data_IF_586556603086
#
_entry.id   IF_586556603086
#
_cell.length_a   1.000
_cell.length_b   1.000
_cell.length_c   1.000
_cell.angle_alpha   90.00
_cell.angle_beta   90.00
_cell.angle_gamma   90.00
#
_symmetry.space_group_name_H-M   'P 1'
#
loop_
_entity.id
_entity.type
_entity.pdbx_description
1 polymer ?
#
# COMPACT_ATOMS: atom_id res chain seq x y z
N UNK A 1 38.50 70.15 38.11
CA UNK A 1 40.20 69.20 38.51
C UNK A 1 39.56 67.98 38.54
N UNK A 2 39.94 67.16 37.21
CA UNK A 2 40.82 66.40 36.81
C UNK A 2 40.62 64.90 37.96
N UNK A 3 40.54 63.52 36.98
CA UNK A 3 40.71 62.82 35.91
C UNK A 3 39.74 61.62 36.01
N UNK A 4 40.02 61.37 34.79
CA UNK A 4 39.01 59.91 34.33
C UNK A 4 39.61 58.53 34.19
N UNK A 5 38.83 57.87 33.46
CA UNK A 5 38.86 56.73 32.87
C UNK A 5 37.21 55.64 33.29
N UNK A 6 36.68 55.37 31.86
CA UNK A 6 37.53 54.36 30.44
C UNK A 6 36.17 53.35 30.21
N UNK A 7 35.14 53.39 29.43
CA UNK A 7 34.63 52.34 29.42
C UNK A 7 35.21 51.39 28.50
N UNK A 8 34.54 50.01 28.60
CA UNK A 8 35.06 49.06 28.26
C UNK A 8 34.65 48.83 27.05
N UNK A 9 35.31 47.85 25.85
CA UNK A 9 34.86 47.84 24.32
C UNK A 9 34.33 46.81 24.01
N UNK A 10 33.28 46.69 23.14
CA UNK A 10 32.28 45.79 22.79
C UNK A 10 33.39 44.36 22.34
N UNK A 11 32.78 42.96 23.01
CA UNK A 11 33.46 42.11 22.64
C UNK A 11 32.57 41.57 21.45
N UNK A 12 32.78 40.84 20.17
CA UNK A 12 32.72 40.96 19.28
C UNK A 12 31.67 39.53 19.35
N UNK A 13 30.32 39.06 18.81
CA UNK A 13 29.96 37.88 18.86
C UNK A 13 30.60 36.59 18.21
N UNK A 14 31.32 35.48 18.58
CA UNK A 14 31.73 34.17 18.42
C UNK A 14 30.30 33.87 17.67
N UNK A 15 30.15 33.82 17.10
CA UNK A 15 29.06 32.73 15.88
C UNK A 15 29.73 31.22 15.77
N UNK A 16 29.43 30.15 16.76
CA UNK A 16 29.44 29.01 16.63
C UNK A 16 28.71 28.34 15.81
N UNK A 17 28.68 28.07 14.37
CA UNK A 17 27.77 27.26 13.14
C UNK A 17 28.31 26.03 13.75
N UNK A 18 27.48 25.15 14.75
CA UNK A 18 27.60 23.54 14.46
C UNK A 18 26.96 23.17 13.20
N UNK A 19 27.79 22.84 12.53
CA UNK A 19 27.16 21.40 11.31
C UNK A 19 27.10 20.58 12.26
N UNK A 20 25.71 20.05 12.10
CA UNK A 20 25.67 18.63 12.48
C UNK A 20 25.51 17.49 11.27
N UNK A 21 26.59 17.54 11.06
CA UNK A 21 26.83 16.00 10.05
C UNK A 21 25.84 14.78 10.62
N UNK A 22 24.85 14.08 10.28
CA UNK A 22 24.51 13.19 10.20
C UNK A 22 25.87 12.47 9.95
N UNK A 23 26.54 11.61 10.54
CA UNK A 23 27.50 10.33 10.25
C UNK A 23 26.32 9.53 10.16
N UNK A 24 27.36 8.26 8.96
CA UNK A 24 26.43 6.61 9.52
C UNK A 24 26.60 6.14 10.68
N UNK A 25 25.28 5.60 11.24
CA UNK A 25 24.78 4.95 12.77
C UNK A 25 26.53 4.29 12.61
N UNK A 26 27.11 4.21 13.67
CA UNK A 26 28.49 3.42 14.30
C UNK A 26 28.10 1.91 13.49
N UNK A 27 29.00 1.15 13.49
CA UNK A 27 29.08 0.02 12.53
C UNK A 27 29.21 -1.13 13.63
N UNK A 28 28.01 -1.81 13.73
CA UNK A 28 27.51 -3.01 13.96
C UNK A 28 28.71 -4.08 14.30
N UNK A 29 28.92 -4.90 15.28
CA UNK A 29 29.55 -5.79 15.32
C UNK A 29 29.74 -7.25 14.21
N UNK A 30 30.90 -7.38 14.24
CA UNK A 30 31.02 -8.48 12.87
C UNK A 30 30.30 -10.11 13.46
N UNK A 31 29.85 -10.43 14.25
CA UNK A 31 29.37 -11.45 14.86
C UNK A 31 27.64 -10.90 14.78
N UNK A 32 26.88 -9.68 15.23
CA UNK A 32 25.81 -9.50 14.71
C UNK A 32 25.59 -9.76 13.30
N UNK A 33 26.12 -9.17 12.34
CA UNK A 33 26.05 -8.91 11.11
C UNK A 33 25.93 -10.62 10.42
N UNK A 34 26.82 -11.27 11.09
CA UNK A 34 27.02 -12.68 10.69
C UNK A 34 25.64 -13.38 10.99
N UNK A 35 25.52 -13.37 12.19
CA UNK A 35 23.83 -13.52 12.54
C UNK A 35 22.76 -13.62 12.00
N UNK A 36 22.68 -11.64 11.67
CA UNK A 36 21.69 -11.21 10.99
C UNK A 36 21.77 -11.71 9.68
N UNK A 37 22.79 -11.90 8.68
CA UNK A 37 22.78 -12.37 7.77
C UNK A 37 21.94 -13.81 7.10
N UNK A 38 22.65 -14.79 8.70
CA UNK A 38 22.29 -16.39 8.22
C UNK A 38 20.90 -16.34 8.39
N UNK A 39 20.00 -15.05 9.15
CA UNK A 39 18.44 -15.56 8.97
C UNK A 39 18.18 -14.78 7.87
N UNK A 40 18.16 -13.81 7.51
CA UNK A 40 18.25 -12.91 5.97
C UNK A 40 18.13 -13.37 4.69
N UNK A 41 19.87 -14.01 4.55
CA UNK A 41 19.90 -14.61 3.21
C UNK A 41 19.01 -15.61 2.95
N UNK A 42 18.91 -17.00 3.64
CA UNK A 42 18.22 -17.80 3.20
C UNK A 42 17.06 -17.72 3.24
N UNK A 43 16.40 -16.45 4.07
CA UNK A 43 14.81 -15.68 3.59
C UNK A 43 14.96 -15.18 2.25
N UNK A 44 16.14 -13.99 1.86
CA UNK A 44 15.41 -13.62 0.85
C UNK A 44 15.85 -14.76 -0.76
N UNK A 45 16.82 -15.84 -0.25
CA UNK A 45 16.91 -16.79 -1.27
C UNK A 45 15.89 -17.63 -1.44
N UNK A 46 15.04 -18.02 -0.43
CA UNK A 46 13.52 -18.78 -1.00
C UNK A 46 12.50 -17.88 -1.26
N UNK A 47 12.61 -16.51 -1.02
CA UNK A 47 12.16 -15.70 -2.09
C UNK A 47 12.34 -15.59 -3.77
N UNK A 48 13.48 -15.22 -3.68
CA UNK A 48 13.72 -15.64 -5.44
C UNK A 48 13.59 -16.82 -5.46
N UNK A 49 13.81 -18.12 -5.16
CA UNK A 49 13.24 -18.85 -5.77
C UNK A 49 11.77 -19.51 -5.86
N UNK A 50 11.09 -18.57 -4.59
CA UNK A 50 9.78 -18.50 -4.85
C UNK A 50 9.37 -17.71 -5.96
N UNK A 51 10.00 -17.23 -6.69
CA UNK A 51 9.43 -16.00 -7.37
C UNK A 51 10.14 -16.68 -9.15
N UNK A 52 11.55 -17.48 -8.69
CA UNK A 52 11.50 -17.80 -9.89
C UNK A 52 10.26 -19.38 -10.33
N UNK A 53 10.41 -20.14 -9.12
CA UNK A 53 9.26 -21.06 -9.06
C UNK A 53 7.25 -21.20 -9.34
N UNK A 54 7.26 -19.20 -9.29
CA UNK A 54 6.36 -19.14 -8.93
C UNK A 54 6.22 -18.44 -10.70
N UNK A 55 6.96 -18.10 -10.85
CA UNK A 55 6.91 -16.77 -12.20
C UNK A 55 6.04 -16.86 -13.46
N UNK A 56 5.05 -16.41 -13.44
CA UNK A 56 4.13 -16.39 -14.39
C UNK A 56 4.49 -15.92 -15.57
N UNK A 57 4.55 -17.15 -16.32
CA UNK A 57 5.15 -17.06 -17.91
C UNK A 57 4.00 -16.08 -18.97
N UNK A 58 3.48 -15.34 -18.28
CA UNK A 58 2.26 -14.18 -18.82
C UNK A 58 0.55 -14.46 -18.30
N UNK A 59 -0.07 -13.65 -18.56
CA UNK A 59 -1.30 -13.74 -18.68
C UNK A 59 -1.86 -14.54 -19.44
N UNK A 60 -2.69 -15.80 -19.83
CA UNK A 60 -3.25 -16.94 -20.69
C UNK A 60 -4.00 -15.97 -21.54
N UNK A 61 -3.83 -16.34 -22.81
CA UNK A 61 -4.90 -15.67 -23.95
C UNK A 61 -6.07 -16.09 -23.81
N UNK A 62 -7.02 -15.39 -23.47
CA UNK A 62 -8.69 -15.74 -23.55
C UNK A 62 -9.51 -15.22 -24.70
N UNK A 63 -10.44 -15.70 -25.87
CA UNK A 63 -11.08 -15.30 -26.41
C UNK A 63 -11.94 -14.00 -25.43
N UNK A 64 -11.84 -13.35 -26.19
CA UNK A 64 -12.47 -12.26 -25.52
C UNK A 64 -14.10 -12.13 -25.38
N UNK A 65 -14.38 -12.24 -24.37
CA UNK A 65 -16.15 -12.39 -24.35
C UNK A 65 -16.86 -11.43 -24.64
N UNK A 66 -16.12 -10.08 -24.64
CA UNK A 66 -17.09 -9.16 -25.45
C UNK A 66 -18.06 -7.97 -24.34
N UNK A 67 -18.06 -8.68 -23.31
CA UNK A 67 -18.65 -7.98 -22.25
C UNK A 67 -18.07 -7.48 -20.90
N UNK A 68 -18.53 -6.17 -20.23
CA UNK A 68 -17.86 -5.54 -19.07
C UNK A 68 -16.28 -5.14 -19.52
N UNK A 69 -15.57 -6.03 -18.71
CA UNK A 69 -14.27 -5.18 -18.64
C UNK A 69 -13.24 -6.45 -19.59
N UNK A 70 -13.81 -7.02 -20.66
CA UNK A 70 -12.95 -8.22 -20.97
C UNK A 70 -13.72 -7.16 -22.83
N UNK A 71 -13.95 -6.12 -22.52
CA UNK A 71 -14.23 -5.76 -24.34
C UNK A 71 -12.94 -5.22 -24.59
N UNK A 72 -13.19 -4.81 -26.54
CA UNK A 72 -11.82 -3.93 -26.57
C UNK A 72 -12.17 -2.67 -26.74
N UNK A 73 -11.29 -1.91 -26.36
CA UNK A 73 -11.15 -0.80 -25.61
C UNK A 73 -10.36 0.47 -26.34
N UNK A 74 -10.87 1.74 -27.39
CA UNK A 74 -10.17 2.56 -27.80
C UNK A 74 -10.65 3.90 -26.72
N UNK A 75 -9.52 4.93 -27.57
CA UNK A 75 -9.48 6.03 -27.43
C UNK A 75 -10.79 6.98 -28.30
N UNK A 76 -11.75 7.78 -27.43
CA UNK A 76 -12.83 8.91 -28.18
C UNK A 76 -12.68 9.76 -28.16
N UNK A 77 -13.20 11.03 -28.53
CA UNK A 77 -14.10 12.35 -27.93
C UNK A 77 -14.88 12.57 -28.76
N UNK A 78 -15.78 12.96 -27.48
CA UNK A 78 -16.84 13.93 -27.47
C UNK A 78 -16.95 15.30 -28.75
N UNK A 79 -17.40 15.38 -29.55
CA UNK A 79 -16.69 16.29 -30.67
C UNK A 79 -18.45 17.61 -30.73
N UNK A 80 -19.62 17.03 -30.56
CA UNK A 80 -20.86 17.46 -30.39
C UNK A 80 -21.49 16.96 -29.06
N UNK A 81 -22.62 18.00 -28.46
CA UNK A 81 -23.46 16.91 -27.46
C UNK A 81 -24.61 18.37 -28.24
N UNK A 82 -25.58 17.52 -28.72
CA UNK A 82 -27.17 18.05 -28.80
C UNK A 82 -27.79 17.83 -28.01
N UNK A 83 -28.47 19.03 -27.20
CA UNK A 83 -30.45 17.98 -26.04
C UNK A 83 -31.71 18.08 -27.49
N UNK A 84 -32.27 17.17 -27.17
CA UNK A 84 -33.20 16.45 -28.09
C UNK A 84 -34.03 15.92 -26.95
N UNK A 85 -35.39 15.85 -27.49
CA UNK A 85 -36.35 15.35 -26.68
C UNK A 85 -36.16 13.46 -26.75
N UNK A 86 -35.95 13.32 -25.25
CA UNK A 86 -35.80 11.52 -25.07
C UNK A 86 -36.68 10.41 -26.60
N UNK A 87 -38.32 11.14 -26.14
CA UNK A 87 -38.93 10.78 -27.28
C UNK A 87 -38.34 10.75 -29.14
N UNK A 88 -37.50 11.28 -29.21
CA UNK A 88 -36.85 11.75 -31.05
C UNK A 88 -36.08 10.50 -31.05
N UNK A 89 -35.47 10.33 -29.70
CA UNK A 89 -34.06 9.45 -29.95
C UNK A 89 -34.36 7.66 -28.86
N UNK A 90 -35.60 7.19 -29.66
CA UNK A 90 -35.88 6.37 -28.68
C UNK A 90 -35.38 5.89 -27.77
N UNK A 91 -35.05 6.39 -26.47
CA UNK A 91 -33.86 6.85 -25.36
C UNK A 91 -34.04 5.55 -24.55
N UNK A 92 -35.49 5.00 -24.96
CA UNK A 92 -35.80 3.65 -24.14
C UNK A 92 -36.62 2.67 -24.62
N UNK A 93 -36.33 1.51 -24.76
CA UNK A 93 -37.57 0.75 -25.49
C UNK A 93 -38.84 0.08 -24.67
N UNK A 94 -39.26 0.84 -25.21
CA UNK A 94 -40.92 1.07 -24.62
C UNK A 94 -41.73 -0.76 -25.03
N UNK A 95 -41.92 -1.56 -23.83
CA UNK A 95 -43.07 -2.35 -24.87
C UNK A 95 -43.91 -2.55 -25.30
N UNK A 96 -44.01 -3.18 -26.65
CA UNK A 96 -45.18 -2.95 -27.94
C UNK A 96 -46.76 -2.85 -27.26
N UNK A 97 -46.66 -3.24 -26.31
CA UNK A 97 -48.25 -3.32 -25.41
C UNK A 97 -48.54 -1.67 -24.49
N UNK A 98 -47.37 -0.91 -24.49
CA UNK A 98 -47.28 0.10 -23.57
C UNK A 98 -47.45 -0.11 -22.04
N UNK A 99 -47.66 -1.22 -21.95
CA UNK A 99 -48.42 -1.59 -20.35
C UNK A 99 -47.73 -1.05 -19.30
N UNK A 100 -48.10 0.04 -19.01
CA UNK A 100 -47.58 0.69 -18.04
C UNK A 100 -48.05 0.65 -16.42
N UNK A 101 -48.82 -0.78 -15.97
CA UNK A 101 -49.27 -1.26 -15.40
C UNK A 101 -48.13 -1.62 -13.90
N UNK A 102 -46.87 -2.38 -14.89
CA UNK A 102 -45.72 -2.90 -14.64
C UNK A 102 -45.41 -1.82 -13.39
N UNK A 103 -44.21 -2.02 -13.00
CA UNK A 103 -43.15 -0.86 -12.18
C UNK A 103 -41.81 -0.62 -13.99
N UNK A 104 -41.64 -1.53 -14.22
CA UNK A 104 -40.73 -1.39 -15.46
C UNK A 104 -41.26 -0.68 -16.55
N UNK A 105 -42.77 -1.25 -16.64
CA UNK A 105 -43.89 -0.67 -18.05
C UNK A 105 -43.86 0.90 -17.77
N UNK A 106 -43.95 1.43 -16.41
CA UNK A 106 -43.62 2.92 -15.98
C UNK A 106 -42.37 3.01 -16.20
N UNK A 107 -41.38 3.13 -15.56
CA UNK A 107 -39.99 3.48 -15.62
C UNK A 107 -39.29 3.50 -17.43
N UNK A 108 -39.86 2.38 -18.46
CA UNK A 108 -39.49 3.25 -19.58
C UNK A 108 -40.18 3.87 -20.34
N UNK A 109 -41.58 4.38 -19.87
CA UNK A 109 -42.23 5.50 -20.54
C UNK A 109 -41.59 6.78 -19.74
N UNK A 110 -41.42 6.73 -18.36
CA UNK A 110 -40.54 8.00 -17.67
C UNK A 110 -39.54 8.32 -18.72
N UNK A 111 -38.71 7.28 -19.15
CA UNK A 111 -37.79 7.28 -19.22
C UNK A 111 -37.66 8.03 -20.88
N UNK A 112 -38.42 8.20 -21.51
CA UNK A 112 -39.19 8.32 -23.07
C UNK A 112 -38.96 10.23 -22.85
N UNK A 113 -39.54 10.78 -21.23
CA UNK A 113 -39.81 12.01 -20.69
C UNK A 113 -38.68 12.77 -20.30
N UNK A 114 -38.43 13.92 -21.32
CA UNK A 114 -37.09 15.05 -20.66
C UNK A 114 -36.32 15.17 -21.77
N UNK A 115 -35.28 15.43 -21.39
CA UNK A 115 -34.15 16.29 -22.31
C UNK A 115 -32.96 15.58 -22.52
N UNK A 116 -32.97 14.24 -23.30
CA UNK A 116 -31.45 13.90 -23.65
C UNK A 116 -30.49 14.05 -24.60
N UNK A 117 -29.13 14.06 -23.74
CA UNK A 117 -28.08 14.62 -24.55
C UNK A 117 -27.74 13.60 -25.99
N UNK A 118 -27.68 14.02 -27.35
CA UNK A 118 -27.30 13.34 -28.58
C UNK A 118 -25.73 13.21 -28.62
N UNK A 119 -25.23 12.61 -28.23
CA UNK A 119 -23.49 13.51 -28.30
C UNK A 119 -23.18 12.32 -29.44
N UNK A 120 -22.12 13.31 -30.41
CA UNK A 120 -21.19 12.75 -31.27
C UNK A 120 -19.85 12.30 -30.84
N UNK A 121 -19.80 11.29 -30.80
CA UNK A 121 -18.41 10.73 -30.52
C UNK A 121 -17.10 10.23 -31.37
N UNK A 122 -16.27 10.73 -32.05
CA UNK A 122 -14.91 10.43 -33.09
C UNK A 122 -14.11 9.66 -32.26
N UNK A 123 -13.89 8.62 -32.72
CA UNK A 123 -12.77 7.83 -32.31
C UNK A 123 -11.41 8.26 -32.85
N UNK A 124 -10.60 8.12 -31.99
CA UNK A 124 -8.89 8.68 -31.85
C UNK A 124 -7.88 8.26 -32.02
N UNK A 125 -8.21 6.70 -31.41
CA UNK A 125 -7.26 6.00 -31.74
C UNK A 125 -7.71 4.34 -32.46
N UNK A 126 -7.18 3.37 -32.77
CA UNK A 126 -7.07 2.31 -33.37
C UNK A 126 -7.45 2.05 -34.53
N UNK A 127 -7.66 1.24 -35.40
CA UNK A 127 -8.01 1.33 -37.20
C UNK A 127 -8.67 2.00 -37.92
N UNK A 128 -9.64 2.39 -36.87
CA UNK A 128 -11.21 2.77 -37.22
C UNK A 128 -10.70 4.98 -36.75
N UNK A 129 -9.88 5.53 -36.88
CA UNK A 129 -9.68 6.41 -36.45
C UNK A 129 -10.38 7.81 -36.85
N UNK A 130 -10.81 7.96 -36.65
CA UNK A 130 -11.96 9.10 -37.27
C UNK A 130 -13.51 8.88 -36.93
N UNK A 131 -13.62 7.36 -37.39
CA UNK A 131 -15.16 7.38 -37.08
C UNK A 131 -16.30 8.08 -36.55
N UNK A 132 -17.02 7.83 -36.55
CA UNK A 132 -18.07 8.60 -36.05
C UNK A 132 -19.11 7.77 -35.60
N UNK A 133 -19.82 8.44 -34.52
CA UNK A 133 -21.02 7.19 -33.96
C UNK A 133 -21.54 8.07 -32.88
N UNK A 134 -22.78 7.80 -32.53
CA UNK A 134 -24.26 8.46 -31.83
C UNK A 134 -24.26 7.76 -30.52
N UNK A 135 -24.14 8.36 -29.27
CA UNK A 135 -24.32 7.83 -28.23
C UNK A 135 -25.41 8.75 -27.35
N UNK A 136 -26.37 8.16 -27.22
CA UNK A 136 -27.70 8.84 -26.49
C UNK A 136 -27.14 8.88 -25.23
N UNK A 137 -28.02 9.50 -24.09
CA UNK A 137 -27.27 9.85 -22.76
C UNK A 137 -28.58 10.06 -22.24
N UNK A 138 -29.35 9.69 -20.87
CA UNK A 138 -30.54 9.79 -20.22
C UNK A 138 -29.88 10.87 -19.27
N UNK A 139 -31.17 11.93 -18.93
CA UNK A 139 -30.71 12.24 -17.89
C UNK A 139 -30.66 12.39 -16.46
N UNK A 140 -30.94 11.07 -16.10
CA UNK A 140 -30.51 10.49 -15.16
C UNK A 140 -29.24 10.01 -14.79
N UNK A 141 -28.89 9.36 -16.31
CA UNK A 141 -27.50 8.66 -16.67
C UNK A 141 -26.75 9.15 -15.45
N UNK A 142 -25.74 8.25 -14.55
CA UNK A 142 -24.68 8.86 -14.19
C UNK A 142 -23.58 9.05 -14.55
N UNK A 143 -23.48 9.03 -16.09
CA UNK A 143 -22.65 9.58 -16.47
C UNK A 143 -22.89 10.84 -17.42
N UNK A 144 -22.57 11.73 -17.46
CA UNK A 144 -22.93 12.97 -18.81
C UNK A 144 -21.83 13.09 -19.15
N UNK A 145 -21.92 13.62 -20.69
CA UNK A 145 -20.93 14.39 -21.54
C UNK A 145 -21.02 15.14 -22.15
N UNK A 146 -19.75 15.71 -22.17
CA UNK A 146 -19.43 17.85 -22.32
C UNK A 146 -18.95 16.97 -23.77
N UNK A 147 -19.26 18.27 -24.19
CA UNK A 147 -18.42 18.84 -25.65
C UNK A 147 -16.87 19.16 -25.42
N UNK A 148 -15.96 18.44 -26.33
CA UNK A 148 -14.27 18.30 -25.96
C UNK A 148 -13.85 17.11 -25.11
N UNK A 149 -14.88 16.65 -24.22
CA UNK A 149 -14.27 15.62 -23.59
C UNK A 149 -14.12 14.14 -24.15
N UNK A 150 -12.18 13.61 -23.58
CA UNK A 150 -12.07 12.38 -23.94
C UNK A 150 -12.70 11.52 -23.27
N UNK A 151 -13.08 10.81 -23.88
CA UNK A 151 -13.97 9.45 -23.45
C UNK A 151 -13.58 7.73 -23.82
N UNK A 152 -13.38 6.93 -23.41
CA UNK A 152 -13.32 5.70 -23.45
C UNK A 152 -14.25 4.61 -24.16
N UNK A 153 -14.01 3.81 -25.52
CA UNK A 153 -14.80 3.47 -26.37
C UNK A 153 -15.01 1.84 -25.99
N UNK A 154 -15.67 1.48 -26.07
CA UNK A 154 -15.43 -0.28 -26.63
C UNK A 154 -16.08 -0.57 -27.92
N UNK A 155 -15.02 -1.27 -28.46
CA UNK A 155 -15.46 -1.77 -29.94
C UNK A 155 -15.91 -3.75 -30.05
N UNK A 156 -16.47 -3.77 -30.36
CA UNK A 156 -17.18 -5.19 -30.99
C UNK A 156 -17.81 -5.38 -32.20
N UNK A 157 -16.13 -5.75 -32.37
CA UNK A 157 -16.02 -6.44 -34.53
C UNK A 157 -17.59 -6.66 -35.19
N UNK A 158 -17.91 -7.73 -34.38
CA UNK A 158 -18.81 -8.50 -34.83
C UNK A 158 -20.12 -8.26 -34.79
N UNK A 159 -20.07 -6.82 -34.48
CA UNK A 159 -21.47 -6.06 -33.90
C UNK A 159 -21.51 -5.57 -35.34
N UNK A 160 -23.31 -5.09 -35.64
CA UNK A 160 -23.60 -4.70 -36.74
C UNK A 160 -22.67 -2.98 -36.94
N UNK A 161 -22.48 -2.63 -38.12
CA UNK A 161 -21.99 -1.29 -38.25
C UNK A 161 -22.27 0.44 -36.82
N UNK A 162 -23.72 0.02 -37.02
CA UNK A 162 -23.95 1.15 -36.31
C UNK A 162 -23.84 1.08 -34.82
N UNK A 163 -24.13 0.10 -34.39
CA UNK A 163 -23.73 -0.58 -33.00
C UNK A 163 -21.76 -1.31 -32.52
N UNK A 164 -21.07 -1.04 -33.64
CA UNK A 164 -19.92 -1.95 -33.30
C UNK A 164 -19.19 -0.24 -32.54
N UNK A 165 -19.45 0.63 -31.68
CA UNK A 165 -18.68 1.04 -31.10
C UNK A 165 -19.95 2.05 -29.54
N UNK A 166 -19.49 2.24 -28.29
CA UNK A 166 -20.63 3.10 -27.50
C UNK A 166 -19.37 3.17 -26.48
N UNK A 167 -20.09 4.39 -26.03
CA UNK A 167 -19.10 5.01 -24.84
C UNK A 167 -19.47 4.06 -23.37
N UNK A 168 -18.12 3.60 -22.47
CA UNK A 168 -17.38 2.93 -22.10
C UNK A 168 -17.25 3.66 -20.46
N UNK A 169 -16.89 4.77 -20.73
CA UNK A 169 -16.10 5.38 -19.34
C UNK A 169 -15.47 6.80 -19.80
N UNK A 170 -14.80 7.61 -19.27
CA UNK A 170 -14.35 8.89 -19.64
C UNK A 170 -12.61 8.76 -19.37
N UNK A 171 -11.90 9.28 -20.30
CA UNK A 171 -10.72 9.23 -20.28
C UNK A 171 -10.22 10.37 -19.06
N UNK A 172 -9.64 9.75 -18.06
CA UNK A 172 -9.06 10.59 -17.03
C UNK A 172 -7.51 10.38 -16.91
N UNK A 173 -6.62 10.02 -18.06
CA UNK A 173 -5.26 9.96 -18.44
C UNK A 173 -4.29 11.11 -17.52
N UNK A 174 -4.97 12.36 -17.97
CA UNK A 174 -4.42 13.83 -17.72
C UNK A 174 -4.98 14.03 -16.61
N UNK A 175 -5.79 13.97 -16.18
CA UNK A 175 -6.09 14.33 -14.14
C UNK A 175 -5.44 13.52 -13.48
N UNK A 176 -5.35 12.35 -13.47
CA UNK A 176 -4.66 11.14 -12.88
C UNK A 176 -3.06 11.26 -13.12
N UNK A 177 -2.54 11.78 -14.24
CA UNK A 177 -1.10 11.97 -14.68
C UNK A 177 -0.62 13.31 -13.68
N UNK A 178 -1.45 14.22 -14.00
CA UNK A 178 -1.51 15.51 -12.87
C UNK A 178 -0.63 15.48 -11.68
N UNK A 179 -2.16 14.72 -11.05
CA UNK A 179 -2.09 14.50 -9.69
C UNK A 179 -0.94 13.69 -9.09
N UNK A 180 -0.69 12.53 -10.23
CA UNK A 180 0.67 11.39 -9.52
C UNK A 180 1.95 12.49 -9.93
N UNK A 181 2.08 13.58 -10.86
CA UNK A 181 3.28 14.19 -10.83
C UNK A 181 3.29 14.97 -9.63
N UNK A 182 2.33 15.94 -8.96
CA UNK A 182 2.09 17.08 -7.71
C UNK A 182 2.44 15.75 -6.84
N UNK A 183 1.72 14.67 -6.66
CA UNK A 183 2.41 13.68 -5.69
C UNK A 183 3.76 13.42 -5.58
N UNK A 184 4.38 12.81 -6.89
CA UNK A 184 6.14 12.94 -6.94
C UNK A 184 6.59 14.36 -6.33
N UNK A 185 6.32 15.22 -6.99
CA UNK A 185 7.25 16.21 -7.04
C UNK A 185 7.04 16.93 -4.90
N UNK A 186 5.73 16.23 -4.62
CA UNK A 186 5.55 16.81 -2.87
C UNK A 186 6.70 15.97 -2.27
N UNK A 187 6.53 14.33 -2.51
CA UNK A 187 7.54 13.89 -1.90
C UNK A 187 8.70 13.91 -1.96
N UNK A 188 9.71 13.97 -3.82
CA UNK A 188 10.78 14.66 -3.89
C UNK A 188 11.55 15.82 -3.12
N UNK A 189 10.16 16.81 -3.02
CA UNK A 189 10.79 17.96 -2.47
C UNK A 189 11.32 18.06 -0.82
N UNK A 190 9.93 17.41 -0.08
CA UNK A 190 10.26 16.64 1.28
C UNK A 190 11.17 15.79 1.56
N UNK A 191 10.99 14.62 0.83
CA UNK A 191 12.04 13.50 0.80
C UNK A 191 13.56 13.73 0.42
N UNK A 192 13.64 14.88 -0.40
CA UNK A 192 15.25 14.42 -1.25
C UNK A 192 15.33 13.42 -2.32
N UNK A 193 16.28 12.72 -2.23
CA UNK A 193 16.78 11.43 -2.79
C UNK A 193 15.73 10.06 -1.74
N UNK A 194 15.77 10.22 -0.57
CA UNK A 194 15.05 9.37 0.12
C UNK A 194 13.41 9.20 -0.56
N UNK A 195 12.87 10.37 -1.04
CA UNK A 195 11.42 10.46 -2.01
C UNK A 195 11.40 9.62 -2.78
N UNK A 196 12.99 10.07 -3.95
CA UNK A 196 13.13 9.43 -5.19
C UNK A 196 13.38 7.89 -4.78
N UNK A 197 13.73 7.39 -3.78
CA UNK A 197 13.88 5.92 -3.25
C UNK A 197 12.53 5.45 -3.19
N UNK A 198 11.48 6.17 -2.08
CA UNK A 198 10.02 5.75 -1.82
C UNK A 198 9.08 6.03 -3.49
N UNK A 199 9.38 6.53 -4.49
CA UNK A 199 8.86 6.56 -5.42
C UNK A 199 9.26 4.75 -6.49
N UNK A 200 10.15 4.97 -6.17
CA UNK A 200 10.87 3.86 -7.02
C UNK A 200 10.58 2.15 -6.50
N UNK A 201 10.92 2.40 -4.72
CA UNK A 201 9.82 1.42 -3.91
C UNK A 201 8.33 1.18 -4.35
N UNK A 202 8.10 2.05 -4.43
CA UNK A 202 6.24 2.20 -5.24
C UNK A 202 6.29 1.49 -5.77
N UNK A 203 6.73 1.75 -6.93
CA UNK A 203 6.62 1.20 -8.70
C UNK A 203 7.47 0.18 -8.90
N UNK A 204 8.05 -0.39 -7.83
CA UNK A 204 8.30 -1.80 -7.69
C UNK A 204 7.48 -2.63 -7.28
N UNK A 205 6.47 -1.66 -6.31
CA UNK A 205 5.38 -2.75 -5.40
C UNK A 205 4.64 -2.44 -6.24
N UNK A 206 4.26 -2.07 -7.07
CA UNK A 206 2.89 -2.55 -8.67
C UNK A 206 3.39 -3.11 -9.25
N UNK A 207 4.88 -3.06 -9.92
CA UNK A 207 5.76 -4.18 -10.62
C UNK A 207 5.43 -5.29 -10.28
N UNK A 208 5.82 -5.96 -9.03
CA UNK A 208 5.14 -7.60 -8.38
C UNK A 208 3.89 -7.28 -7.93
N UNK A 209 3.06 -6.35 -7.86
CA UNK A 209 1.50 -7.01 -7.85
C UNK A 209 1.37 -6.92 -9.32
N UNK A 210 1.52 -6.53 -10.28
CA UNK A 210 1.14 -6.21 -11.53
C UNK A 210 1.56 -7.77 -12.25
N UNK A 211 2.85 -7.67 -12.07
CA UNK A 211 3.59 -9.02 -12.95
C UNK A 211 4.08 -10.02 -12.65
N UNK A 212 3.60 -10.47 -11.05
CA UNK A 212 3.77 -11.47 -10.48
C UNK A 212 2.57 -11.63 -9.66
N UNK A 213 2.20 -11.34 -8.93
CA UNK A 213 0.62 -11.74 -7.92
C UNK A 213 0.11 -12.10 -8.47
N UNK A 214 -1.02 -10.98 -9.69
CA UNK A 214 -1.81 -11.27 -10.16
C UNK A 214 -1.87 -12.39 -11.42
N UNK A 215 -0.84 -12.20 -11.91
CA UNK A 215 -0.57 -13.21 -13.36
C UNK A 215 -0.73 -14.64 -12.44
N UNK A 216 0.46 -14.75 -11.55
CA UNK A 216 0.44 -16.17 -10.78
C UNK A 216 -0.92 -16.63 -10.26
N UNK A 217 -1.75 -16.08 -9.87
CA UNK A 217 -2.82 -16.50 -9.17
C UNK A 217 -4.09 -16.79 -10.44
N UNK A 218 -3.70 -15.79 -11.46
CA UNK A 218 -4.52 -16.19 -12.56
C UNK A 218 -4.31 -17.78 -13.20
N UNK A 219 -2.88 -18.01 -13.26
CA UNK A 219 -2.71 -19.57 -13.88
C UNK A 219 -2.14 -20.40 -12.81
N UNK A 220 -3.67 -20.04 -11.62
CA UNK A 220 -3.97 -21.22 -10.67
C UNK A 220 -3.21 -21.63 -9.52
N UNK A 221 -1.80 -20.73 -9.15
CA UNK A 221 -1.08 -20.53 -8.17
C UNK A 221 -2.32 -20.80 -6.79
N UNK A 222 -1.66 -21.10 -5.65
CA UNK A 222 -1.96 -20.90 -4.88
C UNK A 222 -1.91 -19.47 -4.29
N UNK A 223 -3.23 -19.13 -3.95
CA UNK A 223 -3.24 -17.11 -3.66
C UNK A 223 -2.03 -16.68 -2.22
N UNK A 224 -2.26 -17.63 -1.46
CA UNK A 224 -1.68 -17.05 0.05
C UNK A 224 -0.06 -17.51 0.16
N UNK A 225 0.46 -18.34 -0.59
CA UNK A 225 1.57 -18.38 -1.17
C UNK A 225 2.14 -17.48 -1.93
N UNK A 226 1.73 -17.66 -3.17
CA UNK A 226 2.04 -16.35 -3.79
C UNK A 226 2.13 -14.88 -3.34
N UNK A 227 0.86 -14.34 -2.12
CA UNK A 227 0.89 -13.56 -1.58
C UNK A 227 2.41 -13.25 -0.81
N UNK A 228 2.49 -14.19 0.18
CA UNK A 228 3.54 -14.28 1.10
C UNK A 228 5.01 -14.32 0.34
N UNK A 229 5.41 -15.12 -0.92
CA UNK A 229 5.79 -14.54 -1.69
C UNK A 229 6.51 -13.31 -2.10
N UNK A 230 5.44 -12.78 -3.03
CA UNK A 230 5.27 -11.14 -3.34
C UNK A 230 5.37 -10.16 -2.37
N UNK A 231 4.24 -10.44 -1.28
CA UNK A 231 4.53 -9.48 0.26
C UNK A 231 6.62 -9.14 0.89
N UNK A 232 6.48 -10.79 0.44
CA UNK A 232 8.35 -10.52 1.07
C UNK A 232 9.13 -10.02 0.34
N UNK A 233 9.33 -9.78 -1.22
CA UNK A 233 9.76 -9.39 -2.21
C UNK A 233 9.58 -8.18 -2.04
N UNK A 234 8.09 -7.15 -2.37
CA UNK A 234 8.03 -5.68 -1.92
C UNK A 234 8.55 -5.22 -0.51
N UNK A 235 8.76 -6.14 0.42
CA UNK A 235 9.20 -6.06 1.68
C UNK A 235 10.79 -5.57 1.84
N UNK A 236 11.55 -6.93 0.98
CA UNK A 236 13.08 -6.32 1.10
C UNK A 236 13.26 -5.52 0.08
N UNK A 237 12.55 -5.63 -1.30
CA UNK A 237 12.87 -4.28 -2.24
C UNK A 237 12.77 -2.88 -1.50
N UNK A 238 11.53 -2.63 -0.91
CA UNK A 238 11.26 -1.19 -0.14
C UNK A 238 12.08 -0.97 1.30
N UNK A 239 12.17 -1.86 1.82
CA UNK A 239 12.95 -1.40 2.78
C UNK A 239 14.34 -1.52 2.55
N UNK A 240 14.99 -2.51 1.70
CA UNK A 240 16.48 -1.62 1.58
C UNK A 240 16.68 -0.80 0.38
N UNK A 241 16.02 -0.41 -0.30
CA UNK A 241 16.06 0.60 -1.44
C UNK A 241 16.10 2.19 -0.29
N UNK A 242 14.86 2.13 0.44
CA UNK A 242 14.48 3.16 1.45
C UNK A 242 15.75 3.38 2.29
N UNK A 243 16.07 2.53 2.69
CA UNK A 243 16.87 2.34 4.38
C UNK A 243 18.34 2.06 4.16
N UNK A 244 18.64 1.54 3.18
CA UNK A 244 20.00 0.40 3.03
C UNK A 244 20.23 -0.23 3.78
N UNK A 245 21.09 -1.31 3.30
CA UNK A 245 21.37 -2.54 4.17
C UNK A 245 22.25 -2.29 5.52
N UNK A 246 21.54 -2.02 6.51
CA UNK A 246 22.23 -1.99 7.66
C UNK A 246 21.29 -2.58 8.61
N UNK A 247 22.19 -2.62 9.65
CA UNK A 247 21.64 -4.06 11.22
C UNK A 247 20.33 -3.19 11.41
N UNK A 248 19.88 -1.77 11.52
CA UNK A 248 18.44 -1.52 12.02
C UNK A 248 17.62 -2.18 10.61
N UNK A 249 17.77 -1.56 9.48
CA UNK A 249 16.83 -1.88 8.29
C UNK A 249 16.73 -3.29 8.50
N UNK A 250 17.45 -4.23 8.80
CA UNK A 250 17.57 -5.53 8.41
C UNK A 250 16.51 -6.23 10.17
N UNK A 251 16.43 -5.74 10.61
CA UNK A 251 15.99 -5.84 12.34
C UNK A 251 14.57 -5.30 12.50
N UNK A 252 14.38 -4.20 11.00
CA UNK A 252 12.44 -3.82 10.60
C UNK A 252 12.08 -5.11 9.94
N UNK A 253 12.91 -5.49 8.94
CA UNK A 253 12.77 -6.82 8.34
C UNK A 253 12.41 -7.86 8.92
N UNK A 254 12.95 -8.16 9.89
CA UNK A 254 12.50 -9.35 10.85
C UNK A 254 11.63 -9.02 11.59
N UNK A 255 11.09 -8.11 12.13
CA UNK A 255 9.97 -7.74 12.57
C UNK A 255 9.07 -8.06 11.67
N UNK A 256 8.86 -7.15 10.76
CA UNK A 256 7.89 -7.14 9.65
C UNK A 256 7.64 -8.98 9.08
N UNK A 257 8.56 -9.55 8.96
CA UNK A 257 8.25 -10.78 9.06
C UNK A 257 7.83 -11.83 9.54
N UNK A 258 8.10 -11.68 10.96
CA UNK A 258 7.14 -12.55 12.10
C UNK A 258 5.76 -11.69 12.34
N UNK A 259 5.77 -10.38 12.00
CA UNK A 259 4.07 -10.03 12.19
C UNK A 259 3.45 -10.36 11.00
N UNK A 260 3.48 -10.38 9.58
CA UNK A 260 2.99 -11.41 8.55
C UNK A 260 3.16 -12.53 8.73
N UNK A 261 3.50 -13.40 9.31
CA UNK A 261 3.64 -14.99 9.55
C UNK A 261 2.51 -14.79 10.76
N UNK A 262 2.57 -14.08 11.79
CA UNK A 262 1.08 -13.95 12.79
C UNK A 262 -0.04 -13.55 12.19
N UNK A 263 0.49 -12.29 11.16
CA UNK A 263 -1.17 -12.48 10.35
C UNK A 263 -1.35 -13.09 9.40
N UNK A 264 -0.49 -13.90 8.38
CA UNK A 264 -1.04 -15.18 7.87
C UNK A 264 -1.62 -16.16 8.94
N UNK A 265 -0.94 -16.90 9.84
CA UNK A 265 -1.86 -17.98 10.99
C UNK A 265 -3.16 -17.35 11.28
N UNK A 266 -3.19 -16.11 11.71
CA UNK A 266 -4.33 -15.54 12.09
C UNK A 266 -5.73 -15.68 11.29
N UNK A 267 -5.37 -15.34 10.26
CA UNK A 267 -6.03 -15.05 9.03
C UNK A 267 -6.41 -16.29 8.64
N UNK A 268 -5.74 -17.38 8.69
CA UNK A 268 -5.65 -18.56 8.01
C UNK A 268 -6.79 -19.48 9.26
N UNK A 269 -6.73 -19.24 10.46
CA UNK A 269 -7.19 -19.64 11.42
C UNK A 269 -9.26 -18.98 11.11
N UNK A 270 -8.68 -17.85 11.41
CA UNK A 270 -9.95 -17.06 11.62
C UNK A 270 -11.16 -16.82 10.24
N UNK A 271 -10.21 -16.76 9.16
CA UNK A 271 -11.24 -17.11 7.51
C UNK A 271 -11.99 -18.21 7.84
N UNK A 272 -10.90 -19.41 7.93
CA UNK A 272 -11.55 -20.80 8.31
C UNK A 272 -13.18 -21.26 9.33
N UNK A 273 -12.30 -20.24 10.26
CA UNK A 273 -13.26 -20.75 11.64
C UNK A 273 -14.58 -20.10 10.96
N UNK A 274 -14.67 -18.75 10.42
CA UNK A 274 -15.99 -18.14 10.33
C UNK A 274 -16.56 -18.24 8.82
N UNK A 275 -16.33 -19.41 8.35
CA UNK A 275 -16.63 -20.20 6.85
C UNK A 275 -16.74 -18.92 6.23
N UNK A 276 -15.50 -18.38 6.06
CA UNK A 276 -15.73 -17.06 4.97
C UNK A 276 -15.45 -17.61 3.43
N UNK A 277 -16.38 -17.50 2.12
CA UNK A 277 -15.82 -18.42 1.35
C UNK A 277 -14.75 -16.80 0.07
N UNK A 278 -15.34 -15.84 0.53
CA UNK A 278 -14.45 -14.45 -0.04
C UNK A 278 -15.22 -14.25 -1.13
N UNK A 279 -16.38 -14.95 -1.58
CA UNK A 279 -17.22 -14.14 -2.82
C UNK A 279 -18.20 -13.47 -2.48
N UNK A 280 -17.80 -12.26 -2.18
CA UNK A 280 -18.99 -11.42 -1.57
C UNK A 280 -19.48 -10.50 -2.15
N UNK A 281 -18.75 -9.92 -3.34
CA UNK A 281 -19.36 -9.15 -4.40
C UNK A 281 -19.11 -9.16 -5.92
N UNK A 282 -20.13 -8.45 -6.78
CA UNK A 282 -20.30 -8.85 -8.45
C UNK A 282 -18.65 -9.00 -8.99
N UNK A 283 -17.66 -8.80 -8.41
CA UNK A 283 -16.31 -8.85 -9.04
C UNK A 283 -15.93 -9.99 -8.70
N UNK A 284 -15.81 -10.45 -7.51
CA UNK A 284 -15.39 -12.11 -7.08
C UNK A 284 -16.30 -13.52 -7.22
N UNK A 285 -17.73 -12.62 -7.69
CA UNK A 285 -18.63 -13.58 -7.94
C UNK A 285 -18.27 -13.77 -9.96
N UNK A 286 -18.15 -12.66 -10.56
CA UNK A 286 -16.89 -12.92 -11.93
C UNK A 286 -16.37 -13.55 -12.05
N UNK A 287 -14.85 -13.28 -10.88
CA UNK A 287 -14.15 -13.62 -11.32
C UNK A 287 -14.01 -15.41 -10.66
N UNK A 288 -15.13 -15.51 -10.10
CA UNK A 288 -14.79 -17.28 -9.73
C UNK A 288 -15.59 -17.88 -10.71
N UNK A 289 -16.59 -17.40 -11.76
CA UNK A 289 -17.61 -17.62 -13.00
C UNK A 289 -16.42 -17.81 -14.14
N UNK A 290 -15.20 -16.80 -14.48
CA UNK A 290 -14.34 -17.31 -15.17
C UNK A 290 -13.26 -17.99 -15.09
N UNK A 291 -13.14 -17.64 -13.56
CA UNK A 291 -11.54 -18.45 -13.31
C UNK A 291 -11.79 -19.69 -12.09
N UNK A 292 -12.76 -20.77 -12.47
CA UNK A 292 -13.57 -21.50 -11.12
C UNK A 292 -12.50 -22.17 -10.59
N UNK A 293 -11.02 -22.63 -10.75
CA UNK A 293 -10.51 -23.24 -9.83
C UNK A 293 -9.55 -22.16 -8.97
N UNK A 294 -10.00 -21.00 -8.88
CA UNK A 294 -9.43 -19.86 -7.95
C UNK A 294 -9.80 -20.01 -6.59
N UNK A 295 -8.66 -20.35 -5.46
CA UNK A 295 -9.80 -20.09 -4.48
C UNK A 295 -9.63 -18.53 -4.14
N UNK A 296 -11.03 -18.51 -3.56
CA UNK A 296 -11.53 -17.20 -3.17
C UNK A 296 -11.11 -16.82 -1.82
N UNK A 297 -10.91 -17.98 -0.82
CA UNK A 297 -10.83 -17.94 0.49
C UNK A 297 -9.55 -17.59 0.91
N UNK A 298 -8.73 -18.21 -0.17
CA UNK A 298 -7.36 -18.24 -0.25
C UNK A 298 -6.89 -16.24 -1.24
N UNK A 299 -7.22 -15.80 -2.01
CA UNK A 299 -7.97 -14.41 -2.45
C UNK A 299 -7.81 -13.52 -1.01
N UNK A 300 -8.42 -13.53 -0.50
CA UNK A 300 -9.00 -12.67 0.79
C UNK A 300 -7.97 -13.11 1.68
N UNK A 301 -7.40 -14.12 1.80
CA UNK A 301 -6.17 -13.81 2.73
C UNK A 301 -4.89 -13.21 1.92
N UNK A 302 -4.74 -13.66 0.69
CA UNK A 302 -4.09 -12.72 0.17
C UNK A 302 -3.75 -11.09 0.04
N UNK A 303 -5.28 -10.56 -0.27
CA UNK A 303 -5.70 -9.25 0.71
C UNK A 303 -5.20 -8.93 1.55
N UNK A 304 -5.31 -9.49 2.97
CA UNK A 304 -5.36 -9.12 4.27
C UNK A 304 -3.70 -9.02 4.36
N UNK A 305 -2.75 -10.07 4.05
CA UNK A 305 -1.56 -9.68 4.11
C UNK A 305 -1.07 -9.05 3.19
N UNK A 306 -1.47 -8.42 2.07
CA UNK A 306 -0.54 -7.30 0.99
C UNK A 306 -1.15 -6.08 1.60
N UNK A 307 -2.30 -5.85 2.01
CA UNK A 307 -2.73 -4.71 2.33
C UNK A 307 -2.31 -4.35 4.07
N UNK A 308 -1.88 -5.56 4.99
CA UNK A 308 -1.22 -5.03 5.97
C UNK A 308 0.61 -4.93 6.22
N UNK A 309 0.90 -5.48 4.98
CA UNK A 309 2.21 -4.88 4.68
C UNK A 309 2.63 -3.37 5.06
N UNK A 310 2.13 -2.79 3.84
CA UNK A 310 2.17 -1.32 3.78
C UNK A 310 2.38 -0.83 5.29
N UNK A 311 1.38 -0.99 6.11
CA UNK A 311 1.20 -0.12 7.47
C UNK A 311 2.28 -1.12 8.44
N UNK A 312 2.56 -2.29 8.38
CA UNK A 312 3.65 -3.30 8.94
C UNK A 312 5.13 -2.40 8.69
N UNK A 313 5.61 -1.72 7.64
CA UNK A 313 6.71 -1.52 7.22
C UNK A 313 6.65 -0.13 7.68
N UNK A 314 6.13 0.59 8.29
CA UNK A 314 6.58 2.34 8.77
C UNK A 314 6.30 1.59 9.89
N UNK A 315 5.39 0.93 10.88
CA UNK A 315 5.72 0.90 12.07
C UNK A 315 6.99 0.54 12.84
N UNK A 316 7.64 -0.95 12.06
CA UNK A 316 8.58 -1.83 12.36
C UNK A 316 10.04 -0.74 12.15
N UNK A 317 9.93 -0.04 10.92
CA UNK A 317 10.97 0.88 10.90
C UNK A 317 11.17 2.00 11.71
N UNK A 318 9.91 2.64 12.31
CA UNK A 318 10.10 3.58 13.19
C UNK A 318 10.31 3.46 14.60
N UNK A 319 9.70 1.86 14.54
CA UNK A 319 10.16 1.01 16.27
C UNK A 319 11.53 0.88 16.31
N UNK A 320 12.49 0.51 15.11
CA UNK A 320 13.64 -0.09 15.43
C UNK A 320 14.62 1.32 15.52
N UNK A 321 13.78 2.27 14.74
CA UNK A 321 14.52 3.97 14.41
C UNK A 321 14.87 4.66 15.54
N UNK A 322 13.40 4.56 16.66
CA UNK A 322 13.21 4.57 17.88
C UNK A 322 14.03 4.33 18.97
N UNK A 323 14.30 2.95 18.83
CA UNK A 323 15.27 2.30 19.49
C UNK A 323 16.58 2.56 19.52
N UNK A 324 16.88 2.74 18.00
CA UNK A 324 18.31 2.98 17.91
C UNK A 324 18.82 4.28 18.57
N UNK A 325 17.67 5.63 18.00
CA UNK A 325 17.83 6.92 18.91
C UNK A 325 18.24 7.62 20.16
N UNK A 326 17.21 6.28 20.86
CA UNK A 326 16.90 6.13 22.43
C UNK A 326 18.48 5.54 22.80
N UNK A 327 19.20 4.66 22.05
CA UNK A 327 20.61 3.94 22.60
C UNK A 327 21.76 5.11 22.01
N UNK A 328 21.61 5.94 20.84
CA UNK A 328 22.24 6.97 20.53
C UNK A 328 22.59 8.22 21.95
N UNK A 329 21.31 8.35 21.96
CA UNK A 329 20.86 9.30 23.82
C UNK A 329 21.51 9.07 24.94
N UNK A 330 21.58 7.60 25.03
CA UNK A 330 22.34 6.56 26.43
C UNK A 330 22.45 5.52 26.01
N UNK A 331 24.16 5.52 25.64
CA UNK A 331 25.12 4.59 25.14
C UNK A 331 24.84 3.16 26.54
N UNK A 332 24.81 3.89 28.06
CA UNK A 332 24.62 3.00 28.96
C UNK A 332 23.85 2.43 29.48
N UNK A 333 22.27 2.49 28.73
CA UNK A 333 21.06 2.18 28.90
C UNK A 333 21.36 0.54 28.50
N UNK A 334 20.94 -0.37 29.31
CA UNK A 334 20.54 -1.47 28.78
C UNK A 334 19.30 -2.18 28.33
N UNK A 335 19.70 -2.91 27.33
CA UNK A 335 18.10 -3.74 26.56
C UNK A 335 17.01 -4.00 27.39
N UNK A 336 17.20 -4.09 28.63
CA UNK A 336 15.58 -4.16 29.62
C UNK A 336 15.24 -2.23 29.43
N UNK A 337 16.36 -1.48 29.74
CA UNK A 337 15.79 0.00 30.08
C UNK A 337 15.44 0.17 28.25
N UNK A 338 16.02 0.14 27.46
CA UNK A 338 15.78 0.41 25.88
C UNK A 338 14.33 -0.48 25.55
N UNK A 339 14.04 -1.65 25.85
CA UNK A 339 12.49 -2.04 25.49
C UNK A 339 11.48 -1.43 26.37
N UNK A 340 11.47 -0.98 27.17
CA UNK A 340 11.23 -0.33 28.07
C UNK A 340 10.54 0.72 27.43
N UNK A 341 11.31 1.78 26.98
CA UNK A 341 11.61 3.38 26.74
C UNK A 341 10.80 3.22 25.58
N UNK A 342 11.41 2.00 24.81
CA UNK A 342 10.95 1.70 22.92
C UNK A 342 9.65 1.47 23.48
N UNK A 343 9.31 0.79 24.21
CA UNK A 343 7.47 0.24 24.16
C UNK A 343 6.40 1.22 24.70
N UNK A 344 7.20 1.97 25.37
CA UNK A 344 6.10 3.47 25.45
C UNK A 344 6.10 4.14 24.38
N UNK A 345 7.25 4.40 23.58
CA UNK A 345 6.83 5.25 22.27
C UNK A 345 5.90 3.97 21.51
N UNK A 346 6.17 3.05 21.54
CA UNK A 346 5.18 2.08 20.54
C UNK A 346 4.02 2.70 20.99
N UNK A 347 3.23 2.09 22.22
CA UNK A 347 1.78 2.50 22.69
C UNK A 347 1.17 3.60 22.47
N UNK A 348 1.64 4.77 22.03
CA UNK A 348 1.33 5.89 21.95
C UNK A 348 1.40 5.86 20.10
N UNK A 349 1.86 5.36 19.73
CA UNK A 349 1.82 5.01 18.05
C UNK A 349 1.01 3.91 17.49
N UNK A 350 0.57 3.12 18.61
CA UNK A 350 -0.43 1.55 18.22
C UNK A 350 -1.89 2.49 18.31
N UNK A 351 -2.21 3.17 19.18
CA UNK A 351 -3.50 4.15 19.43
C UNK A 351 -3.64 4.74 18.29
N UNK A 352 -3.07 5.70 17.75
CA UNK A 352 -3.05 6.22 16.70
C UNK A 352 -3.40 5.68 15.06
N UNK A 353 -2.44 4.53 15.30
CA UNK A 353 -2.40 3.64 14.38
C UNK A 353 -3.58 2.84 13.73
N UNK A 354 -4.00 2.34 14.81
CA UNK A 354 -5.28 1.41 15.01
C UNK A 354 -6.52 2.04 14.94
N UNK A 355 -6.75 3.25 15.06
CA UNK A 355 -8.11 4.03 14.37
C UNK A 355 -7.60 5.28 13.63
N UNK A 356 -6.88 5.10 12.76
CA UNK A 356 -6.72 5.54 11.43
C UNK A 356 -6.91 4.28 10.37
N UNK A 357 -6.65 3.41 10.78
CA UNK A 357 -6.49 2.02 9.68
C UNK A 357 -8.78 1.64 9.93
N UNK A 358 -9.27 1.76 11.26
CA UNK A 358 -10.49 1.32 11.36
C UNK A 358 -11.54 2.57 10.36
N UNK A 359 -10.94 3.65 10.92
CA UNK A 359 -11.66 4.95 10.18
C UNK A 359 -11.40 4.66 8.11
N UNK A 360 -10.04 4.78 8.19
CA UNK A 360 -9.68 4.42 6.93
C UNK A 360 -10.60 3.43 5.97
N UNK A 361 -10.95 1.94 6.60
CA UNK A 361 -11.67 0.85 6.33
C UNK A 361 -13.43 1.43 6.56
N UNK A 362 -13.55 1.74 7.60
CA UNK A 362 -14.90 2.23 7.58
C UNK A 362 -15.31 3.39 6.53
N UNK A 363 -14.47 4.37 5.96
CA UNK A 363 -14.73 5.40 5.41
C UNK A 363 -14.52 4.56 4.11
N UNK A 364 -14.23 3.78 3.28
CA UNK A 364 -14.23 2.77 1.84
C UNK A 364 -15.91 2.09 2.03
N UNK A 365 -16.26 1.81 3.11
CA UNK A 365 -17.28 0.82 3.65
C UNK A 365 -18.60 1.55 3.33
N UNK A 366 -18.69 2.99 3.37
CA UNK A 366 -19.65 4.14 3.38
C UNK A 366 -20.96 3.65 2.54
N UNK A 367 -20.78 3.27 1.35
CA UNK A 367 -21.76 3.13 0.32
C UNK A 367 -22.54 2.05 0.66
N UNK A 368 -21.86 0.66 1.69
CA UNK A 368 -22.32 -0.53 1.77
C UNK A 368 -22.77 0.10 3.08
N UNK A 369 -22.61 0.59 4.23
CA UNK A 369 -23.49 0.81 5.32
C UNK A 369 -24.65 1.38 5.28
N UNK A 370 -24.44 2.67 4.17
CA UNK A 370 -25.48 3.37 3.49
C UNK A 370 -26.60 2.21 3.11
N UNK A 371 -26.36 1.20 2.40
CA UNK A 371 -27.54 0.78 1.63
C UNK A 371 -28.21 -0.60 2.89
N UNK A 372 -27.14 -0.88 3.84
CA UNK A 372 -27.78 -1.61 4.89
C UNK A 372 -28.67 -0.37 5.98
N UNK A 373 -28.45 0.89 6.40
CA UNK A 373 -29.11 1.93 6.86
C UNK A 373 -30.54 1.98 5.76
N UNK A 374 -30.51 2.31 4.36
CA UNK A 374 -31.82 2.21 4.11
C UNK A 374 -32.55 0.84 4.10
N UNK A 375 -32.07 -0.52 4.00
CA UNK A 375 -32.77 -1.81 4.30
C UNK A 375 -33.39 -1.74 5.73
N UNK A 376 -32.76 -0.90 6.71
CA UNK A 376 -33.33 -1.05 7.96
C UNK A 376 -32.88 -2.31 8.72
N UNK A 377 -31.40 -2.93 8.17
CA UNK A 377 -30.90 -4.14 8.71
C UNK A 377 -30.42 -3.89 9.89
N UNK A 378 -30.48 -4.78 11.25
CA UNK A 378 -29.66 -4.47 12.40
C UNK A 378 -28.74 -4.29 12.49
N UNK A 379 -28.02 -3.75 13.09
CA UNK A 379 -26.21 -4.03 13.19
C UNK A 379 -25.64 -5.08 13.70
N UNK A 380 -26.63 -5.93 14.64
CA UNK A 380 -25.89 -7.64 14.35
C UNK A 380 -26.65 -8.50 13.24
N UNK A 381 -27.51 -8.16 12.33
CA UNK A 381 -27.51 -8.88 10.96
C UNK A 381 -26.49 -8.38 10.22
N UNK A 382 -26.30 -6.93 9.85
CA UNK A 382 -25.10 -6.64 9.20
C UNK A 382 -23.63 -7.05 9.31
N UNK A 383 -23.15 -7.08 10.72
CA UNK A 383 -21.91 -7.65 11.23
C UNK A 383 -21.85 -9.32 11.16
N UNK A 384 -22.83 -9.97 11.06
CA UNK A 384 -22.52 -11.50 10.65
C UNK A 384 -22.56 -11.84 9.05
N UNK A 385 -23.38 -10.60 8.56
CA UNK A 385 -23.06 -10.71 7.13
C UNK A 385 -21.85 -11.32 6.52
N UNK A 386 -21.44 -11.92 5.66
CA UNK A 386 -20.23 -12.68 5.33
C UNK A 386 -19.57 -11.58 4.61
N UNK A 387 -20.29 -10.79 3.59
CA UNK A 387 -19.79 -9.20 2.95
C UNK A 387 -18.68 -8.45 4.26
N UNK A 388 -19.37 -8.14 5.81
CA UNK A 388 -19.04 -7.30 6.60
C UNK A 388 -17.76 -8.11 7.95
N UNK A 389 -18.69 -9.26 7.73
CA UNK A 389 -17.61 -10.24 8.46
C UNK A 389 -16.20 -10.45 8.04
N UNK A 390 -16.23 -9.99 6.74
CA UNK A 390 -14.96 -10.52 5.98
C UNK A 390 -13.51 -8.73 6.32
N UNK A 391 -14.63 -7.54 5.91
CA UNK A 391 -13.79 -6.46 6.11
C UNK A 391 -13.59 -6.58 7.84
N UNK A 392 -14.34 -6.73 9.08
CA UNK A 392 -14.04 -7.00 10.76
C UNK A 392 -12.83 -8.11 10.46
N UNK A 393 -12.61 -9.47 10.09
CA UNK A 393 -11.80 -9.90 10.20
C UNK A 393 -10.05 -9.95 9.52
N UNK A 394 -10.73 -8.58 8.58
CA UNK A 394 -9.43 -8.23 7.89
C UNK A 394 -8.93 -7.08 8.68
N UNK A 395 -9.57 -6.46 9.10
CA UNK A 395 -9.58 -5.46 10.17
C UNK A 395 -9.13 -5.84 11.49
N UNK A 396 -9.29 -7.16 11.55
CA UNK A 396 -9.12 -7.27 13.49
C UNK A 396 -7.73 -8.04 13.62
N UNK A 397 -7.54 -8.70 12.45
CA UNK A 397 -6.21 -9.66 11.93
C UNK A 397 -5.21 -8.91 11.88
N UNK A 398 -4.91 -7.66 10.74
CA UNK A 398 -3.90 -6.89 10.41
C UNK A 398 -3.77 -6.21 11.76
N UNK A 399 -4.78 -5.52 12.43
CA UNK A 399 -4.40 -4.33 13.45
C UNK A 399 -3.90 -5.67 14.64
N UNK A 400 -4.29 -6.83 15.00
CA UNK A 400 -3.31 -7.60 16.18
C UNK A 400 -2.17 -7.81 15.33
N UNK A 401 -1.64 -8.34 14.42
CA UNK A 401 -0.66 -7.86 13.91
C UNK A 401 0.78 -6.94 13.87
N UNK A 402 -0.25 -5.86 13.78
CA UNK A 402 0.48 -4.48 14.29
C UNK A 402 0.75 -4.23 15.97
N UNK A 403 -0.24 -4.20 16.35
CA UNK A 403 -0.09 -4.26 17.58
C UNK A 403 1.40 -5.06 18.14
N UNK A 404 1.26 -6.38 17.14
CA UNK A 404 2.33 -7.19 18.12
C UNK A 404 3.57 -7.05 17.33
N UNK A 405 3.65 -6.63 16.29
CA UNK A 405 4.79 -5.92 15.38
C UNK A 405 5.55 -5.18 16.30
N UNK A 406 4.83 -4.00 17.09
CA UNK A 406 5.57 -3.24 18.16
C UNK A 406 6.34 -3.84 18.84
N UNK A 407 5.98 -4.75 19.88
CA UNK A 407 7.08 -5.43 21.11
C UNK A 407 8.39 -6.34 20.36
N UNK A 408 7.75 -7.09 19.10
CA UNK A 408 8.50 -7.61 19.00
C UNK A 408 9.78 -6.97 18.03
N UNK A 409 9.13 -5.93 17.10
CA UNK A 409 10.38 -5.13 16.68
C UNK A 409 11.30 -4.61 17.98
N UNK A 410 10.61 -3.60 19.33
CA UNK A 410 11.35 -2.99 19.81
C UNK A 410 11.96 -4.02 20.69
N UNK A 411 11.89 -5.59 21.48
CA UNK A 411 12.57 -6.52 21.78
C UNK A 411 13.67 -6.57 20.55
N UNK A 412 13.64 -7.14 19.40
CA UNK A 412 14.69 -7.46 18.75
C UNK A 412 15.54 -6.22 18.64
N UNK A 413 15.14 -5.01 17.98
CA UNK A 413 16.13 -3.84 18.49
C UNK A 413 17.30 -3.68 19.76
N UNK A 414 16.09 -3.81 20.93
CA UNK A 414 16.98 -3.90 21.82
C UNK A 414 17.77 -5.02 22.04
N UNK A 415 17.86 -5.87 22.01
CA UNK A 415 18.67 -7.01 21.92
C UNK A 415 19.87 -6.56 20.70
N UNK A 416 19.94 -6.31 19.69
CA UNK A 416 20.40 -6.56 18.69
C UNK A 416 21.67 -5.01 19.07
N UNK A 417 20.65 -3.99 19.05
CA UNK A 417 21.68 -2.91 19.82
C UNK A 417 22.58 -2.76 20.90
N UNK A 418 21.99 -3.64 21.94
CA UNK A 418 22.63 -4.19 23.00
C UNK A 418 23.80 -4.86 22.95
N UNK A 419 23.31 -6.13 22.17
CA UNK A 419 24.73 -6.97 21.90
C UNK A 419 25.97 -6.21 21.30
N UNK A 420 26.14 -5.37 20.80
CA UNK A 420 27.08 -4.43 19.83
C UNK A 420 28.27 -4.02 21.14
N UNK A 421 27.82 -3.62 22.24
CA UNK A 421 28.35 -2.81 23.28
C UNK A 421 28.84 -4.05 23.97
N UNK A 422 28.81 -5.35 24.16
CA UNK A 422 29.63 -6.61 24.49
C UNK A 422 30.65 -7.03 24.20
N UNK A 423 30.76 -6.91 22.58
CA UNK A 423 31.78 -6.96 21.58
C UNK A 423 32.75 -5.90 21.51
N UNK A 424 32.06 -4.80 21.91
CA UNK A 424 33.42 -4.19 21.81
C UNK A 424 34.43 -3.20 23.16
N UNK A 425 33.35 -3.45 24.44
CA UNK A 425 34.05 -3.47 26.08
C UNK A 425 34.92 -4.77 25.72
N UNK A 426 35.33 -5.61 25.36
CA UNK A 426 36.45 -6.61 25.67
C UNK A 426 37.39 -6.37 24.97
N UNK A 427 37.18 -5.86 23.90
CA UNK A 427 38.64 -5.09 22.81
C UNK A 427 39.29 -3.97 23.77
N UNK A 428 39.01 -2.96 24.20
CA UNK A 428 39.27 -2.12 25.27
C UNK A 428 40.10 -2.47 26.73
N UNK A 429 39.44 -3.35 27.42
CA UNK A 429 39.66 -3.83 28.65
C UNK A 429 40.78 -4.15 28.50
N UNK A 430 41.43 -5.14 27.29
CA UNK A 430 42.80 -6.22 26.65
C UNK A 430 43.89 -5.04 26.70
N UNK A 431 43.43 -3.97 26.62
CA UNK A 431 44.89 -2.55 26.71
C UNK A 431 45.06 -2.39 27.16
N UNK A 432 44.88 -2.32 28.45
CA UNK A 432 45.29 -1.35 29.66
C UNK A 432 45.75 -2.65 30.81
N UNK A 433 46.83 -2.96 30.34
CA UNK A 433 48.13 -3.48 30.63
C UNK A 433 48.56 -2.15 31.88
N UNK A 434 48.77 -3.18 32.96
CA UNK A 434 48.97 -2.32 34.01
C UNK A 434 50.38 -1.52 34.17
N UNK A 435 50.43 -0.30 34.66
CA UNK A 435 51.70 0.43 34.24
C UNK A 435 52.57 -0.07 35.53
N UNK A 436 53.55 -0.60 35.38
CA UNK A 436 54.63 -1.27 36.38
C UNK A 436 54.83 -0.07 36.92
N UNK A 437 55.10 0.43 38.43
CA UNK A 437 55.38 1.33 39.47
C UNK A 437 57.09 0.61 39.56
N UNK A 438 58.00 1.79 38.99
CA UNK A 438 59.44 2.33 39.04
C UNK A 438 59.93 1.97 40.85
N UNK A 439 60.85 1.13 40.92
CA UNK A 439 61.36 0.98 41.92
C UNK A 439 62.10 2.52 42.06
N UNK A 440 62.07 3.07 43.66
CA UNK A 440 62.83 4.33 43.34
C UNK A 440 64.22 4.12 43.88
N UNK A 441 65.23 4.72 43.12
CA UNK A 441 66.46 4.12 43.20
C UNK A 441 66.90 5.60 44.28
N UNK A 442 67.50 5.60 45.32
CA UNK A 442 68.04 6.36 46.40
C UNK A 442 69.11 6.63 45.99
N UNK A 443 69.93 7.97 45.44
CA UNK A 443 70.69 8.39 45.37
C UNK A 443 71.71 8.52 46.88
N UNK A 444 72.74 8.63 47.25
CA UNK A 444 73.89 8.66 47.85
C UNK A 444 74.70 10.07 47.65
N UNK A 445 74.89 10.94 48.30
CA UNK A 445 75.80 12.37 48.28
C UNK A 445 75.28 13.48 49.54
N UNK A 446 75.32 13.69 50.56
CA UNK A 446 77.32 13.72 50.70
C UNK A 446 77.18 14.37 52.07
#
# INVERSE_FOLDING_TARGET
>A
MTSPQSDPAPHPPQGHTHTHSHGPAAPVSRHLRKVIAAVLIPFATAVVVGLIAFWPGGVPDHERTGVGFDRQTQDGKVVQVVKVDCADVNAAQVPPTGDTSTPSGREAVNEQEGECAKATIEVTSGDDKGRRFVEVVQPDAPRQLKEGQGVVVAYAPDAPRDLQYSVTDVNRKVPMALLAGIFALVVVLVGRMRGVMALVALAVSFAVLTLFILPAILQGSNPLVVAVIGSSAIMLAALYMCHGVTARTSVAVIGTLISLLLIGLLGSLFIGWASLSGNTDDNTGLIKGLYPDIDMSGLLLAGVIIGSLGVLDDVTVTQTSAVWELHQADPEMGWKGLYRAGIRIGRDHIASVVNTLVLAYAGAALPLLLLFSIAQSSVGTVANSELVAEEIVRTLVGSIGLVASVPVTTGLAALVVSADRAGSGGAQAATAAPARTGRGRRRKTG
#
